data_IF_701180613909
#
_entry.id   IF_701180613909
#
_cell.length_a   1.000
_cell.length_b   1.000
_cell.length_c   1.000
_cell.angle_alpha   90.00
_cell.angle_beta   90.00
_cell.angle_gamma   90.00
#
_symmetry.space_group_name_H-M   'P 1'
#
loop_
_entity.id
_entity.type
_entity.pdbx_description
1 polymer ?
#
# COMPACT_ATOMS: atom_id res chain seq x y z
N UNK A 1 12.21 5.35 6.15
CA UNK A 1 11.60 4.71 5.87
C UNK A 1 12.33 3.74 5.14
N UNK A 2 12.30 2.20 5.54
CA UNK A 2 12.49 1.01 4.80
C UNK A 2 11.72 0.19 4.11
N UNK A 3 11.86 -0.28 2.89
CA UNK A 3 11.11 -0.77 1.94
C UNK A 3 11.86 -1.91 1.75
N UNK A 4 10.90 -2.88 1.60
CA UNK A 4 11.21 -4.52 1.35
C UNK A 4 11.68 -4.92 -0.17
N UNK A 5 12.66 -5.94 -0.78
CA UNK A 5 12.83 -6.08 -1.88
C UNK A 5 13.45 -7.93 -1.63
N UNK A 6 12.06 -9.05 -2.62
CA UNK A 6 12.42 -10.03 -2.81
C UNK A 6 13.47 -10.55 -3.74
N UNK A 7 14.62 -11.08 -3.77
CA UNK A 7 15.46 -11.35 -5.03
C UNK A 7 15.64 -10.08 -6.30
N UNK A 8 15.68 -8.95 -5.72
CA UNK A 8 15.61 -7.57 -6.24
C UNK A 8 14.13 -7.20 -6.69
N UNK A 9 13.26 -7.80 -6.82
CA UNK A 9 11.63 -7.59 -6.95
C UNK A 9 11.20 -6.91 -5.88
N UNK A 10 10.75 -5.53 -5.55
CA UNK A 10 10.56 -4.67 -4.75
C UNK A 10 8.90 -5.19 -3.85
N UNK A 11 9.05 -5.20 -2.95
CA UNK A 11 7.52 -5.56 -2.09
C UNK A 11 7.19 -4.03 -1.73
N UNK A 12 5.65 -3.58 -2.61
CA UNK A 12 4.56 -2.52 -2.35
C UNK A 12 4.00 -2.62 -1.08
N UNK A 13 3.96 -1.79 -0.15
CA UNK A 13 3.49 -1.82 0.85
C UNK A 13 4.03 -2.51 2.34
N UNK A 14 5.45 -3.24 1.70
CA UNK A 14 5.81 -3.87 3.09
C UNK A 14 6.50 -2.68 3.62
N UNK A 15 6.72 -2.41 4.88
CA UNK A 15 7.52 -1.56 5.99
C UNK A 15 7.73 -2.03 7.28
N UNK A 16 8.73 -1.05 7.50
CA UNK A 16 9.05 -0.94 8.99
C UNK A 16 9.53 0.39 9.37
N UNK A 17 8.13 0.20 10.49
CA UNK A 17 7.96 1.77 11.25
C UNK A 17 8.44 1.56 12.78
N UNK A 18 9.55 3.05 13.22
CA UNK A 18 10.07 2.42 14.20
C UNK A 18 10.17 4.02 14.66
N UNK A 19 9.30 3.77 16.43
CA UNK A 19 9.53 5.17 16.85
C UNK A 19 11.07 4.99 18.20
N UNK A 20 11.12 6.75 18.32
CA UNK A 20 12.42 6.39 18.72
C UNK A 20 11.82 8.02 19.63
N UNK A 21 12.20 7.27 20.83
CA UNK A 21 12.20 8.61 22.20
C UNK A 21 13.46 9.90 21.73
N UNK A 22 13.53 11.02 22.48
CA UNK A 22 14.49 11.75 22.37
C UNK A 22 16.07 11.42 22.72
N UNK A 23 16.17 10.40 23.26
CA UNK A 23 17.23 9.47 23.46
C UNK A 23 18.10 8.97 22.43
N UNK A 24 16.79 8.51 21.66
CA UNK A 24 17.30 7.87 19.90
C UNK A 24 17.15 6.62 21.00
N UNK A 25 16.17 6.11 22.27
CA UNK A 25 15.87 4.62 22.26
C UNK A 25 14.64 3.56 21.26
N UNK A 26 15.03 2.77 20.96
CA UNK A 26 13.69 2.56 20.22
C UNK A 26 12.15 2.21 21.45
N UNK A 27 11.23 2.83 21.28
CA UNK A 27 9.99 2.64 22.01
C UNK A 27 9.26 1.85 21.36
N UNK A 28 9.06 1.72 19.65
CA UNK A 28 8.11 1.02 19.05
C UNK A 28 8.95 0.09 17.91
N UNK A 29 8.61 -0.77 17.30
CA UNK A 29 9.04 -1.32 16.30
C UNK A 29 7.81 -2.24 15.07
N UNK A 30 7.32 -1.60 14.11
CA UNK A 30 6.76 -2.74 13.32
C UNK A 30 6.97 -2.91 12.17
N UNK A 31 6.73 -4.02 12.15
CA UNK A 31 7.60 -4.74 10.46
C UNK A 31 6.17 -5.56 10.10
N UNK A 32 5.91 -5.08 8.91
CA UNK A 32 5.08 -5.74 7.73
C UNK A 32 5.48 -6.28 6.48
N UNK A 33 6.40 -7.41 7.16
CA UNK A 33 7.09 -8.36 6.33
C UNK A 33 6.35 -9.74 5.66
N UNK A 34 5.00 -9.74 5.06
CA UNK A 34 4.70 -11.67 4.32
C UNK A 34 5.33 -12.19 4.14
N UNK A 35 5.53 -13.39 4.24
CA UNK A 35 5.86 -14.39 3.33
C UNK A 35 5.46 -14.41 1.73
N UNK A 36 6.72 -14.47 0.94
CA UNK A 36 6.03 -13.95 -0.50
C UNK A 36 5.54 -15.55 -1.11
N UNK A 37 4.65 -15.81 -1.81
CA UNK A 37 4.22 -16.67 -2.45
C UNK A 37 4.69 -16.65 -3.32
N UNK A 38 5.51 -18.11 -3.90
CA UNK A 38 6.20 -18.55 -5.38
C UNK A 38 5.47 -18.45 -6.26
N UNK A 39 4.13 -18.53 -6.12
CA UNK A 39 2.99 -18.03 -7.64
C UNK A 39 3.28 -16.72 -8.02
N UNK A 40 2.78 -15.90 -6.89
CA UNK A 40 2.76 -14.29 -6.94
C UNK A 40 4.73 -14.07 -7.63
N UNK A 41 5.60 -14.29 -7.32
CA UNK A 41 6.97 -14.54 -7.99
C UNK A 41 6.97 -14.78 -9.39
N UNK A 42 6.30 -15.74 -9.56
CA UNK A 42 6.20 -16.45 -11.51
C UNK A 42 5.29 -15.12 -11.79
N UNK A 43 3.65 -14.56 -11.48
CA UNK A 43 3.40 -13.62 -12.07
C UNK A 43 4.12 -12.47 -12.37
N UNK A 44 5.19 -12.38 -11.42
CA UNK A 44 6.07 -10.75 -11.31
C UNK A 44 6.72 -11.30 -12.59
N UNK A 45 7.14 -12.06 -12.79
CA UNK A 45 8.22 -12.89 -14.18
C UNK A 45 7.85 -12.33 -15.07
N UNK A 46 6.73 -12.87 -15.55
CA UNK A 46 5.17 -12.80 -16.81
C UNK A 46 5.16 -11.16 -16.77
N UNK A 47 4.95 -10.17 -15.91
CA UNK A 47 4.70 -8.83 -15.80
C UNK A 47 5.94 -8.54 -16.24
N UNK A 48 7.02 -8.51 -15.84
CA UNK A 48 8.36 -7.92 -16.01
C UNK A 48 8.47 -8.16 -17.69
N UNK A 49 8.17 -9.26 -18.20
CA UNK A 49 8.70 -9.56 -19.71
C UNK A 49 7.20 -8.68 -20.76
N UNK A 50 5.81 -8.66 -20.27
CA UNK A 50 4.73 -7.76 -20.41
C UNK A 50 5.39 -6.17 -20.26
N UNK A 51 5.68 -5.87 -19.43
CA UNK A 51 6.25 -4.43 -19.11
C UNK A 51 6.97 -3.68 -20.45
N UNK A 52 8.40 -4.54 -20.72
CA UNK A 52 9.45 -4.34 -21.72
C UNK A 52 9.12 -4.48 -22.77
N UNK A 53 7.70 -5.45 -23.45
CA UNK A 53 7.92 -5.53 -24.42
C UNK A 53 6.66 -4.40 -25.02
N UNK A 54 5.23 -4.56 -24.63
CA UNK A 54 4.46 -3.31 -24.94
C UNK A 54 3.67 -2.32 -24.06
N UNK A 55 3.88 -2.80 -22.73
CA UNK A 55 2.66 -1.94 -21.77
C UNK A 55 2.77 -0.37 -22.16
N UNK A 56 2.09 0.23 -22.59
CA UNK A 56 1.57 1.50 -22.63
C UNK A 56 1.00 2.21 -21.07
N UNK A 57 2.19 2.80 -20.74
CA UNK A 57 1.66 3.81 -19.37
C UNK A 57 0.36 4.71 -19.98
N UNK A 58 -0.70 4.28 -19.37
CA UNK A 58 -2.03 5.53 -19.37
C UNK A 58 -1.45 7.08 -18.96
N UNK A 59 -1.77 7.82 -20.25
CA UNK A 59 -1.23 8.97 -19.92
C UNK A 59 -2.58 10.21 -18.99
N UNK A 60 -2.29 10.87 -18.25
CA UNK A 60 -2.33 11.88 -17.32
C UNK A 60 -2.80 12.77 -17.84
N UNK A 61 -3.62 13.66 -18.04
CA UNK A 61 -3.57 15.01 -18.24
C UNK A 61 -2.80 16.29 -17.53
N UNK A 62 -3.06 16.09 -16.33
CA UNK A 62 -2.44 17.12 -15.37
C UNK A 62 -1.18 16.71 -14.72
N UNK A 63 -0.23 15.33 -14.93
CA UNK A 63 0.62 14.75 -14.34
C UNK A 63 1.49 14.29 -15.34
N UNK A 64 2.76 14.13 -15.23
CA UNK A 64 4.30 13.59 -15.55
C UNK A 64 4.29 11.89 -15.75
N UNK A 65 4.50 11.41 -16.07
CA UNK A 65 5.19 10.19 -15.58
C UNK A 65 6.54 10.47 -14.74
N UNK A 66 6.99 9.79 -13.50
CA UNK A 66 8.06 10.00 -12.57
C UNK A 66 9.21 8.49 -12.85
N UNK A 67 7.70 7.18 -12.53
CA UNK A 67 8.19 6.05 -12.64
C UNK A 67 7.48 4.91 -12.80
N UNK A 68 8.02 3.88 -13.60
CA UNK A 68 7.18 2.62 -13.53
C UNK A 68 8.08 1.43 -13.21
N UNK A 69 7.49 0.62 -11.85
CA UNK A 69 8.82 -0.15 -11.62
C UNK A 69 7.15 -1.79 -11.20
N UNK A 70 8.23 -3.10 -11.99
CA UNK A 70 7.33 -4.02 -11.61
C UNK A 70 7.64 -4.51 -10.37
N UNK A 71 6.52 -5.23 -9.41
CA UNK A 71 6.61 -5.81 -8.24
C UNK A 71 5.25 -6.58 -7.20
N UNK A 72 5.50 -6.67 -5.70
CA UNK A 72 4.31 -7.39 -5.41
C UNK A 72 3.54 -6.19 -4.38
N UNK A 73 2.46 -6.37 -5.22
CA UNK A 73 1.41 -5.65 -3.92
C UNK A 73 0.95 -6.55 -3.04
N UNK A 74 0.97 -5.84 -1.77
CA UNK A 74 0.59 -6.47 -0.85
C UNK A 74 -0.58 -5.55 -0.05
N UNK A 75 -1.72 -6.26 0.72
CA UNK A 75 -2.33 -5.36 1.25
C UNK A 75 -1.76 -5.46 3.08
N UNK A 76 -1.79 -4.26 3.11
CA UNK A 76 -1.33 -4.40 4.70
C UNK A 76 -2.53 -4.72 5.74
N UNK A 77 -3.42 -5.00 6.03
CA UNK A 77 -4.63 -5.26 6.22
C UNK A 77 -4.61 -7.14 6.21
N UNK A 78 -4.16 -7.70 5.15
CA UNK A 78 -4.04 -8.70 4.91
C UNK A 78 -2.92 -9.49 5.84
N UNK A 79 -3.92 -10.55 6.97
CA UNK A 79 -3.02 -11.67 7.32
C UNK A 79 -2.81 -12.84 6.67
N UNK A 80 -2.92 -12.62 5.25
CA UNK A 80 -3.23 -14.10 4.96
C UNK A 80 -1.75 -13.98 3.25
N UNK A 81 -1.80 -14.82 3.31
CA UNK A 81 -0.74 -14.85 1.77
C UNK A 81 -1.13 -14.76 0.53
N UNK A 82 -2.98 -14.80 0.62
CA UNK A 82 -3.12 -14.84 -0.18
C UNK A 82 -4.09 -13.46 -0.98
N UNK A 83 -3.54 -12.54 -0.44
CA UNK A 83 -3.90 -11.19 -0.39
C UNK A 83 -2.50 -10.72 -1.06
N UNK A 84 -1.64 -10.74 -2.00
CA UNK A 84 -0.28 -10.36 -2.79
C UNK A 84 -0.82 -10.93 -4.43
N UNK A 85 -0.39 -9.69 -5.20
CA UNK A 85 -0.47 -9.60 -6.37
C UNK A 85 0.63 -9.02 -7.08
N UNK A 86 0.89 -9.46 -8.57
CA UNK A 86 2.26 -8.80 -8.84
C UNK A 86 1.34 -7.40 -9.71
N UNK A 87 2.20 -6.61 -9.98
CA UNK A 87 1.53 -5.31 -10.10
C UNK A 87 2.76 -4.46 -11.04
N UNK A 88 2.59 -3.57 -11.82
CA UNK A 88 3.07 -2.68 -12.56
C UNK A 88 2.92 -1.09 -11.37
N UNK A 89 3.49 -0.87 -10.74
CA UNK A 89 3.29 0.82 -10.21
C UNK A 89 3.98 1.60 -11.26
N UNK A 90 2.99 2.54 -11.36
CA UNK A 90 3.03 3.54 -11.85
C UNK A 90 2.94 4.74 -11.22
N UNK A 91 4.10 6.06 -10.99
CA UNK A 91 4.42 7.29 -10.25
C UNK A 91 4.03 8.25 -11.37
N UNK A 92 3.15 8.67 -10.81
CA UNK A 92 3.30 10.30 -11.25
C UNK A 92 3.50 11.32 -10.82
N UNK A 93 3.70 12.49 -11.34
CA UNK A 93 3.99 14.05 -10.55
C UNK A 93 2.73 15.02 -11.29
N UNK A 94 3.11 16.06 -10.24
CA UNK A 94 2.14 17.08 -10.86
C UNK A 94 2.99 17.74 -12.03
N UNK A 95 2.31 18.35 -12.89
CA UNK A 95 2.66 19.21 -13.96
C UNK A 95 2.83 20.58 -13.28
N UNK A 96 2.18 21.20 -12.49
CA UNK A 96 2.16 22.62 -11.66
C UNK A 96 3.30 22.35 -10.63
N UNK A 97 4.29 23.29 -10.95
CA UNK A 97 5.73 22.62 -9.61
C UNK A 97 5.44 23.51 -8.64
N UNK A 98 4.10 24.07 -8.34
CA UNK A 98 3.42 24.03 -6.98
C UNK A 98 2.93 23.12 -6.41
N UNK A 99 2.68 22.48 -6.67
CA UNK A 99 1.99 20.74 -6.65
C UNK A 99 2.73 19.81 -6.02
N UNK A 100 3.42 19.40 -4.74
CA UNK A 100 4.09 18.79 -4.75
C UNK A 100 3.63 17.33 -4.42
N UNK A 101 2.65 16.95 -4.87
CA UNK A 101 1.56 15.86 -4.89
C UNK A 101 2.09 14.44 -5.75
N UNK A 102 2.34 13.42 -5.49
CA UNK A 102 2.51 12.14 -6.57
C UNK A 102 1.13 11.15 -6.58
N UNK A 103 0.70 11.21 -7.58
CA UNK A 103 -0.24 9.97 -7.76
C UNK A 103 0.52 8.48 -7.96
N UNK A 104 -0.07 7.84 -7.26
CA UNK A 104 0.64 6.17 -7.09
C UNK A 104 -0.47 5.56 -7.95
N UNK A 105 -0.55 4.46 -8.74
CA UNK A 105 -1.35 3.52 -9.35
C UNK A 105 -0.64 2.61 -9.04
N UNK A 106 -1.11 1.22 -9.57
CA UNK A 106 -1.34 -0.28 -9.17
C UNK A 106 -2.26 -0.46 -10.46
N UNK A 107 -0.79 -1.55 -11.93
CA UNK A 107 -1.76 -1.74 -12.83
C UNK A 107 -1.38 -2.91 -12.85
N UNK A 108 -2.23 -4.05 -13.86
CA UNK A 108 -1.70 -5.64 -14.55
C UNK A 108 -1.70 -5.08 -15.79
N UNK A 109 -0.94 -6.35 -16.53
CA UNK A 109 -0.28 -5.87 -18.17
C UNK A 109 -1.38 -4.98 -19.23
N UNK A 110 -2.74 -5.45 -19.03
CA UNK A 110 -3.17 -4.63 -20.02
C UNK A 110 -3.51 -2.62 -19.42
N UNK A 111 -3.23 -2.29 -18.46
CA UNK A 111 -3.25 -1.40 -18.50
C UNK A 111 -4.27 -0.88 -17.20
N UNK A 112 -5.07 -1.89 -16.47
CA UNK A 112 -6.21 -1.83 -15.40
C UNK A 112 -5.76 -2.15 -14.62
N UNK A 113 -6.43 -1.34 -13.54
CA UNK A 113 -5.92 -1.36 -12.16
C UNK A 113 -6.16 -2.51 -11.49
N UNK A 114 -5.25 -2.69 -10.88
CA UNK A 114 -5.17 -4.31 -9.72
C UNK A 114 -6.34 -3.93 -8.95
N UNK A 115 -7.46 -5.11 -8.89
CA UNK A 115 -8.43 -5.16 -7.67
C UNK A 115 -6.76 -5.37 -6.66
N UNK A 116 -7.44 -3.76 -5.34
CA UNK A 116 -6.65 -3.79 -4.17
C UNK A 116 -7.68 -4.90 -3.19
N UNK A 117 -7.21 -5.74 -2.36
CA UNK A 117 -7.76 -6.40 -1.13
C UNK A 117 -8.67 -5.37 -0.55
N UNK A 118 -10.19 -5.56 -0.46
CA UNK A 118 -10.97 -4.53 0.36
C UNK A 118 -10.29 -4.33 1.55
N UNK A 119 -9.49 -3.43 2.08
CA UNK A 119 -9.50 -3.18 3.85
C UNK A 119 -10.68 -3.71 4.31
N UNK A 120 -10.76 -4.73 4.96
CA UNK A 120 -11.87 -4.48 5.92
C UNK A 120 -12.04 -3.24 6.60
N UNK A 121 -13.45 -2.84 6.40
CA UNK A 121 -13.68 -1.78 7.20
C UNK A 121 -13.66 -2.04 9.08
N UNK A 122 -12.95 -1.30 9.38
CA UNK A 122 -13.16 -1.54 10.48
C UNK A 122 -13.85 -1.35 11.33
N UNK A 123 -14.94 -2.12 11.54
CA UNK A 123 -16.20 -2.08 12.13
C UNK A 123 -15.85 -1.54 13.68
N UNK A 124 -16.21 -0.15 13.51
CA UNK A 124 -16.02 0.49 15.12
C UNK A 124 -17.27 -0.30 15.53
N UNK A 125 -16.08 -0.64 16.87
CA UNK A 125 -17.01 -0.91 18.14
C UNK A 125 -18.49 -0.11 18.47
N UNK A 126 -19.61 -1.13 18.23
CA UNK A 126 -20.74 -0.86 18.68
C UNK A 126 -20.86 0.64 19.81
N UNK A 127 -21.35 1.76 19.84
CA UNK A 127 -21.17 2.86 20.96
C UNK A 127 -21.72 2.16 21.80
N UNK A 128 -21.05 1.83 22.88
CA UNK A 128 -21.79 1.70 23.83
C UNK A 128 -23.29 2.67 24.02
N UNK A 129 -24.00 1.87 24.67
CA UNK A 129 -25.78 2.56 25.03
C UNK A 129 -25.07 3.72 25.77
N UNK A 130 -25.61 4.79 25.58
CA UNK A 130 -25.91 6.37 26.60
C UNK A 130 -26.32 5.20 27.75
N UNK A 131 -25.79 5.11 28.91
CA UNK A 131 -26.29 4.90 30.53
C UNK A 131 -27.00 6.26 30.22
N UNK A 132 -28.53 6.48 30.50
CA UNK A 132 -29.37 7.76 30.49
C UNK A 132 -29.42 7.87 32.49
N UNK A 133 -28.93 6.77 33.19
CA UNK A 133 -28.94 7.18 34.30
C UNK A 133 -27.84 7.84 35.24
N UNK A 134 -26.87 8.78 33.90
CA UNK A 134 -25.94 9.50 34.35
C UNK A 134 -26.26 10.75 34.40
N UNK A 135 -27.32 11.26 34.06
CA UNK A 135 -27.61 12.95 34.05
C UNK A 135 -28.24 13.34 35.75
N UNK A 136 -28.70 12.13 36.42
CA UNK A 136 -29.51 12.32 37.81
C UNK A 136 -28.42 12.53 38.93
N UNK A 137 -27.18 12.54 39.04
CA UNK A 137 -26.34 12.28 40.13
C UNK A 137 -25.91 13.92 40.13
N UNK A 138 -25.67 14.43 39.21
CA UNK A 138 -24.94 16.12 38.77
C UNK A 138 -25.67 17.23 39.34
N UNK A 139 -27.27 16.95 40.06
CA UNK A 139 -28.36 17.93 40.25
C UNK A 139 -28.16 17.79 41.72
N UNK A 140 -27.13 17.72 42.85
CA UNK A 140 -27.66 17.89 44.43
C UNK A 140 -26.59 18.75 44.87
#
# INVERSE_FOLDING_TARGET
>A
LITRAVNGVPVFNSRLIMDLDPSGQITSLEITWPKISPHVMEKVKLLQKAARADFKVPEQQFAELEAVEVGILHSPAASFVDEQAAAIRVIYHSKDPNIGKKAVAYLDETGQPVPMPKTMEVREPPKSPRNPNRQNEMSR
#
